data_IF_008484497764
#
_entry.id   IF_008484497764
#
_cell.length_a   1.000
_cell.length_b   1.000
_cell.length_c   1.000
_cell.angle_alpha   90.00
_cell.angle_beta   90.00
_cell.angle_gamma   90.00
#
_symmetry.space_group_name_H-M   'P 1'
#
loop_
_entity.id
_entity.type
_entity.pdbx_description
1 polymer ?
#
# COMPACT_ATOMS: atom_id res chain seq x y z
N UNK A 1 13.67 -6.81 -16.64
CA UNK A 1 13.01 -5.46 -16.29
C UNK A 1 14.26 -4.55 -15.57
N UNK A 2 14.64 -3.92 -16.94
CA UNK A 2 15.62 -2.84 -16.21
C UNK A 2 14.93 -1.77 -14.82
N UNK A 3 15.50 -1.70 -13.78
CA UNK A 3 14.96 -0.27 -12.81
C UNK A 3 14.11 0.73 -12.96
N UNK A 4 15.12 1.13 -14.03
CA UNK A 4 15.06 2.66 -15.00
C UNK A 4 13.55 2.49 -15.94
N UNK A 5 12.91 1.53 -16.35
CA UNK A 5 11.84 1.48 -17.40
C UNK A 5 10.96 1.82 -16.06
N UNK A 6 10.81 1.10 -15.23
CA UNK A 6 9.64 0.87 -13.72
C UNK A 6 9.52 2.56 -13.27
N UNK A 7 10.66 3.38 -13.46
CA UNK A 7 10.38 4.38 -12.49
C UNK A 7 10.17 5.46 -13.64
N UNK A 8 10.57 5.17 -14.94
CA UNK A 8 9.74 5.97 -16.02
C UNK A 8 8.20 5.76 -16.18
N UNK A 9 7.62 4.30 -16.03
CA UNK A 9 6.09 4.26 -15.75
C UNK A 9 5.47 4.66 -14.30
N UNK A 10 6.41 4.78 -13.38
CA UNK A 10 5.96 5.39 -12.28
C UNK A 10 5.44 6.86 -12.19
N UNK A 11 6.54 7.92 -12.61
CA UNK A 11 6.56 8.81 -13.18
C UNK A 11 5.42 9.37 -14.40
N UNK A 12 5.30 8.56 -15.53
CA UNK A 12 4.25 8.97 -16.16
C UNK A 12 2.84 8.34 -15.89
N UNK A 13 2.83 7.78 -14.86
CA UNK A 13 1.35 6.94 -14.68
C UNK A 13 0.34 8.34 -14.04
N UNK A 14 -0.28 8.55 -14.22
CA UNK A 14 -1.15 9.63 -13.65
C UNK A 14 -2.21 9.26 -12.66
N UNK A 15 -1.90 8.08 -11.91
CA UNK A 15 -2.29 7.27 -10.75
C UNK A 15 -3.62 7.14 -10.76
N UNK A 16 -4.51 6.57 -11.57
CA UNK A 16 -5.80 7.13 -12.08
C UNK A 16 -7.00 6.11 -11.12
N UNK A 17 -6.30 4.45 -10.90
CA UNK A 17 -6.67 3.68 -10.31
C UNK A 17 -5.80 2.82 -9.12
N UNK A 18 -5.81 3.63 -8.11
CA UNK A 18 -5.57 3.17 -7.00
C UNK A 18 -6.49 2.56 -6.18
N UNK A 19 -5.89 1.81 -5.22
CA UNK A 19 -6.31 0.82 -4.35
C UNK A 19 -5.72 0.32 -3.18
N UNK A 20 -6.70 0.74 -1.85
CA UNK A 20 -5.76 0.18 -0.81
C UNK A 20 -5.83 -1.56 -0.49
N UNK A 21 -4.20 -1.68 -0.17
CA UNK A 21 -3.88 -3.28 -0.38
C UNK A 21 -3.22 -2.95 0.97
N UNK A 22 -3.84 -4.33 1.95
CA UNK A 22 -3.19 -4.36 3.36
C UNK A 22 -2.32 -4.85 3.06
N UNK A 23 -0.67 -5.29 3.91
CA UNK A 23 0.51 -5.73 3.81
C UNK A 23 -0.34 -7.13 4.66
N UNK A 24 0.03 -8.65 3.93
CA UNK A 24 0.12 -9.85 5.04
C UNK A 24 1.03 -9.49 5.80
N UNK A 25 1.20 -9.25 7.26
CA UNK A 25 1.63 -9.31 8.50
C UNK A 25 1.57 -10.74 8.92
N UNK A 26 2.51 -11.45 9.09
CA UNK A 26 2.24 -13.25 10.12
C UNK A 26 1.94 -12.47 11.33
N UNK A 27 2.18 -11.26 11.77
CA UNK A 27 1.68 -11.23 13.51
C UNK A 27 0.53 -10.38 13.33
N UNK A 28 -0.52 -10.58 12.63
CA UNK A 28 -1.63 -9.54 12.99
C UNK A 28 -2.28 -9.27 13.80
N UNK A 29 -2.18 -10.09 15.08
CA UNK A 29 -2.27 -10.10 16.63
C UNK A 29 -1.76 -8.93 17.38
N UNK A 30 -0.53 -8.48 16.89
CA UNK A 30 -0.07 -7.91 17.94
C UNK A 30 0.43 -6.58 17.73
N UNK A 31 0.60 -5.97 16.71
CA UNK A 31 0.76 -4.98 15.66
C UNK A 31 0.04 -3.88 14.91
N UNK A 32 -1.13 -4.24 14.74
CA UNK A 32 -2.28 -3.60 14.50
C UNK A 32 -1.71 -3.99 12.28
N UNK A 33 -2.60 -3.09 11.60
CA UNK A 33 -2.89 -3.69 9.92
C UNK A 33 -1.84 -2.40 9.10
N UNK A 34 -0.61 -2.56 8.45
CA UNK A 34 -0.15 -1.83 7.81
C UNK A 34 -0.61 -1.76 5.96
N UNK A 35 -1.71 -0.68 5.71
CA UNK A 35 -2.35 -0.65 4.75
C UNK A 35 -1.78 0.39 3.78
N UNK A 36 -1.92 -0.13 2.08
CA UNK A 36 -1.01 1.22 1.56
C UNK A 36 -1.82 1.54 0.55
N UNK A 37 -1.90 2.96 -0.16
CA UNK A 37 -2.57 3.16 -1.39
C UNK A 37 -1.58 3.11 -2.39
N UNK A 38 -2.11 1.45 -3.26
CA UNK A 38 -1.04 1.71 -4.45
C UNK A 38 -1.83 1.90 -5.13
N UNK A 39 -1.10 2.33 -6.46
CA UNK A 39 -1.53 2.41 -8.37
C UNK A 39 -1.53 1.29 -8.61
N UNK A 40 -2.64 0.45 -9.00
CA UNK A 40 -2.39 -0.66 -9.76
C UNK A 40 -2.07 -0.89 -10.82
N UNK A 41 -2.00 0.49 -11.69
CA UNK A 41 -1.30 0.65 -13.00
C UNK A 41 -0.15 0.52 -13.24
N UNK A 42 0.76 0.79 -12.08
CA UNK A 42 2.24 1.34 -12.11
C UNK A 42 2.78 0.49 -11.16
N UNK A 43 2.14 -0.03 -10.19
CA UNK A 43 2.38 -0.33 -8.52
C UNK A 43 3.35 0.57 -7.83
N UNK A 44 3.38 2.13 -7.99
CA UNK A 44 3.27 2.86 -7.15
C UNK A 44 2.57 2.80 -5.65
N UNK A 45 3.36 3.04 -4.85
CA UNK A 45 2.79 3.43 -3.37
C UNK A 45 2.65 4.88 -3.30
N UNK A 46 1.77 5.10 -3.15
CA UNK A 46 1.04 6.74 -2.59
C UNK A 46 1.21 7.19 -1.74
N UNK A 47 0.48 6.55 -0.55
CA UNK A 47 0.77 6.42 0.98
C UNK A 47 0.56 4.97 1.59
N UNK A 48 0.56 5.00 3.04
CA UNK A 48 0.76 4.67 3.63
C UNK A 48 0.28 4.69 5.26
N UNK A 49 -0.71 4.15 5.69
CA UNK A 49 -1.89 3.97 6.76
C UNK A 49 -1.62 3.20 8.09
N UNK A 50 -0.76 3.28 8.69
CA UNK A 50 -0.92 2.14 10.33
C UNK A 50 -2.28 2.57 10.36
N UNK A 51 -3.19 1.07 10.81
CA UNK A 51 -4.24 0.86 11.61
C UNK A 51 -4.06 0.25 12.51
N UNK A 52 -3.53 0.52 13.90
CA UNK A 52 -3.54 -0.31 15.12
C UNK A 52 -4.77 -0.67 15.34
N UNK A 53 -4.28 -1.66 15.95
CA UNK A 53 -5.37 -2.94 16.91
C UNK A 53 -5.56 -2.72 18.18
N UNK A 54 -6.59 -1.63 18.69
CA UNK A 54 -6.44 -1.21 19.53
C UNK A 54 -7.59 -2.23 20.31
N UNK A 55 -7.49 -3.15 21.46
CA UNK A 55 -7.73 -4.44 21.72
C UNK A 55 -9.17 -4.66 22.25
N UNK A 56 -10.21 -3.96 21.69
CA UNK A 56 -11.42 -3.92 21.87
C UNK A 56 -12.64 -3.21 21.03
N UNK A 57 -12.32 -3.35 19.83
CA UNK A 57 -13.32 -2.94 18.66
C UNK A 57 -13.35 -1.85 18.00
N UNK A 58 -14.03 -1.76 16.30
CA UNK A 58 -14.10 -0.71 15.52
C UNK A 58 -14.89 0.50 16.00
N UNK A 59 -14.20 1.82 15.99
CA UNK A 59 -14.48 2.97 15.98
C UNK A 59 -15.40 3.46 14.29
#
# INVERSE_FOLDING_TARGET
>A
MGKLKIKLKQLLCRHKNKGWMKKKSTFQCLSGDEIFLVCKDCGKILDSTFREREGNGWK
#
